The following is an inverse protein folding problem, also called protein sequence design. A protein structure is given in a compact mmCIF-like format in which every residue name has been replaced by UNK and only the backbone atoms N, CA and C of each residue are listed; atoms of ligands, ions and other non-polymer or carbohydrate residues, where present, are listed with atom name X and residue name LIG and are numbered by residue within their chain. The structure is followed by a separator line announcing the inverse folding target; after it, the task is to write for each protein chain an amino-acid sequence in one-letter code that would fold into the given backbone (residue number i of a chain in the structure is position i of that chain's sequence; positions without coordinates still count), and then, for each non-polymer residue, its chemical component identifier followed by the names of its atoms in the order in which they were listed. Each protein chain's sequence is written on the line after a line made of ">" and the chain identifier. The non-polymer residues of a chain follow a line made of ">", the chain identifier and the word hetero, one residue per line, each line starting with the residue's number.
data_IF_575782786157
#
_entry.id   IF_575782786157
#
_cell.length_a   1.000
_cell.length_b   1.000
_cell.length_c   1.000
_cell.angle_alpha   90.00
_cell.angle_beta   90.00
_cell.angle_gamma   90.00
#
_symmetry.space_group_name_H-M   'P 1'
#
loop_
_entity.id
_entity.type
_entity.pdbx_description
1 polymer ?
#
# COMPACT_ATOMS: atom_id res chain seq x y z
N UNK A 1 -27.04 -21.30 13.59
CA UNK A 1 -26.23 -22.04 13.76
C UNK A 1 -24.54 -21.85 12.87
N UNK A 2 -24.80 -22.48 11.81
CA UNK A 2 -23.24 -22.31 10.36
C UNK A 2 -23.05 -21.19 10.46
N UNK A 3 -24.26 -20.28 10.00
CA UNK A 3 -23.61 -18.83 10.06
C UNK A 3 -22.94 -18.28 11.07
N UNK A 4 -23.19 -18.49 12.80
CA UNK A 4 -22.67 -18.15 13.72
C UNK A 4 -21.19 -18.18 13.79
N UNK A 5 -21.37 -19.54 13.67
CA UNK A 5 -19.90 -19.89 13.71
C UNK A 5 -19.17 -19.69 12.33
N UNK A 6 -19.53 -19.20 10.91
CA UNK A 6 -18.12 -18.83 10.16
C UNK A 6 -17.80 -17.46 10.44
N UNK A 7 -18.81 -16.72 11.43
CA UNK A 7 -19.05 -15.14 11.69
C UNK A 7 -17.72 -15.02 12.57
N UNK A 8 -17.76 -16.03 13.52
CA UNK A 8 -16.76 -16.25 15.09
C UNK A 8 -15.49 -16.31 14.51
N UNK A 9 -15.43 -17.40 13.38
CA UNK A 9 -14.39 -17.65 12.75
C UNK A 9 -13.65 -16.24 12.21
N UNK A 10 -14.36 -15.78 11.57
CA UNK A 10 -13.67 -14.60 10.42
C UNK A 10 -13.35 -13.66 11.41
N UNK A 11 -14.52 -12.80 12.49
CA UNK A 11 -13.78 -11.95 13.34
C UNK A 11 -12.63 -12.65 14.11
N UNK A 12 -12.54 -13.70 14.53
CA UNK A 12 -11.32 -14.30 15.27
C UNK A 12 -10.27 -14.31 14.66
N UNK A 13 -9.86 -14.64 12.95
CA UNK A 13 -8.73 -14.42 12.19
C UNK A 13 -8.73 -12.96 12.05
N UNK A 14 -9.57 -12.23 11.55
CA UNK A 14 -9.27 -10.69 11.74
C UNK A 14 -8.80 -9.92 12.87
N UNK A 15 -9.52 -10.34 13.76
CA UNK A 15 -8.47 -9.83 15.05
C UNK A 15 -6.92 -10.39 15.40
N UNK A 16 -7.02 -11.62 15.29
CA UNK A 16 -5.92 -12.13 15.30
C UNK A 16 -4.51 -11.14 14.24
N UNK A 17 -4.61 -11.23 12.96
CA UNK A 17 -4.40 -10.79 11.97
C UNK A 17 -4.11 -9.31 12.57
N UNK A 18 -5.20 -8.58 13.02
CA UNK A 18 -5.19 -7.03 13.43
C UNK A 18 -4.43 -7.09 14.85
N UNK A 19 -4.26 -7.38 15.82
CA UNK A 19 -3.55 -7.44 16.85
C UNK A 19 -1.72 -7.50 16.38
N UNK A 20 -1.57 -8.49 15.76
CA UNK A 20 0.16 -8.68 15.25
C UNK A 20 -0.09 -7.62 14.88
N UNK A 21 -0.48 -7.19 13.18
CA UNK A 21 -0.08 -5.82 13.13
C UNK A 21 0.05 -4.14 13.86
N UNK A 22 -0.97 -4.74 14.75
CA UNK A 22 -0.99 -3.14 15.71
C UNK A 22 0.78 -3.74 16.40
N UNK A 23 1.46 -4.89 16.99
CA UNK A 23 2.14 -4.63 18.02
C UNK A 23 3.56 -4.30 16.83
N UNK A 24 3.81 -5.36 15.86
CA UNK A 24 4.67 -4.96 14.76
C UNK A 24 4.55 -3.10 14.09
N UNK A 25 3.51 -2.57 13.73
CA UNK A 25 3.96 -1.27 13.44
C UNK A 25 4.00 -0.04 14.85
N UNK A 26 3.98 -0.52 15.99
CA UNK A 26 4.50 0.06 17.29
C UNK A 26 5.90 -0.55 17.26
N UNK A 27 6.44 -1.32 17.18
CA UNK A 27 7.79 -2.10 17.19
C UNK A 27 8.98 -1.25 16.01
N UNK A 28 8.58 -1.60 14.57
CA UNK A 28 9.10 -0.27 13.77
C UNK A 28 8.65 0.76 13.77
N UNK A 29 7.92 1.33 13.73
CA UNK A 29 7.48 2.43 13.15
C UNK A 29 7.00 3.56 14.84
N UNK A 30 6.85 2.75 15.88
CA UNK A 30 5.88 3.77 17.09
C UNK A 30 4.98 4.76 16.88
N UNK A 31 4.33 3.92 15.55
CA UNK A 31 2.61 4.46 15.27
C UNK A 31 2.00 3.44 15.33
N UNK A 32 0.75 4.25 16.15
CA UNK A 32 -0.42 3.62 16.22
C UNK A 32 -1.18 3.89 14.47
N UNK A 33 -1.85 1.98 14.23
CA UNK A 33 -2.60 2.48 13.18
C UNK A 33 -3.69 2.23 13.33
N UNK A 34 -4.36 2.46 14.53
CA UNK A 34 -5.86 3.27 14.49
C UNK A 34 -6.24 4.15 14.17
N UNK A 35 -5.03 5.46 13.91
CA UNK A 35 -5.08 6.23 13.80
C UNK A 35 -4.98 6.34 12.13
N UNK A 36 -4.83 5.62 11.33
CA UNK A 36 -4.83 6.03 10.18
C UNK A 36 -6.22 5.10 9.54
N UNK A 37 -6.76 5.54 8.10
CA UNK A 37 -7.43 4.97 7.33
C UNK A 37 -7.10 3.96 6.58
N UNK A 38 -5.79 3.97 6.03
CA UNK A 38 -5.61 2.90 5.75
C UNK A 38 -4.22 2.51 5.73
N UNK A 39 -3.59 1.21 5.33
CA UNK A 39 -2.40 0.85 5.57
C UNK A 39 -1.48 1.90 4.30
N UNK A 40 -1.42 2.14 3.58
CA UNK A 40 -0.85 3.12 2.83
C UNK A 40 -0.76 4.79 3.59
N UNK A 41 -1.71 5.23 4.46
CA UNK A 41 -1.51 6.51 4.61
C UNK A 41 -0.20 6.02 6.11
N UNK A 42 -0.44 4.81 6.36
CA UNK A 42 0.66 4.76 7.73
C UNK A 42 1.83 4.40 7.28
N UNK A 43 1.98 3.55 6.22
CA UNK A 43 3.41 3.01 5.66
C UNK A 43 4.24 4.44 5.41
N UNK A 44 3.40 5.74 5.21
CA UNK A 44 3.69 7.04 4.05
C UNK A 44 4.21 7.62 4.83
N UNK A 45 3.72 8.24 6.09
CA UNK A 45 4.13 8.61 7.52
C UNK A 45 5.26 8.16 8.51
N UNK A 46 5.22 6.24 8.46
CA UNK A 46 6.25 6.01 9.00
C UNK A 46 7.84 5.71 8.50
N UNK A 47 7.48 5.68 6.55
CA UNK A 47 8.68 6.09 6.08
C UNK A 47 9.17 7.59 5.63
N UNK A 48 8.15 8.35 6.00
CA UNK A 48 8.54 10.31 6.32
C UNK A 48 9.50 10.19 7.72
N UNK A 49 9.08 9.17 9.34
CA UNK A 49 9.67 9.32 10.17
C UNK A 49 11.00 8.49 10.24
N UNK A 50 11.43 7.74 9.23
CA UNK A 50 12.54 6.73 9.53
C UNK A 50 13.33 7.30 8.35
N UNK A 51 12.90 8.34 7.57
CA UNK A 51 13.95 8.74 6.50
C UNK A 51 13.95 10.42 6.79
N UNK A 52 13.91 10.63 8.13
CA UNK A 52 13.62 12.06 8.66
C UNK A 52 13.90 13.30 7.32
N UNK A 53 12.87 12.92 6.10
CA UNK A 53 13.15 13.80 5.58
C UNK A 53 11.49 15.04 5.71
N UNK A 54 11.71 16.13 5.89
CA UNK A 54 10.42 16.72 5.24
C UNK A 54 10.56 17.39 4.07
N UNK A 55 9.47 16.48 3.25
CA UNK A 55 8.79 16.91 2.51
C UNK A 55 8.08 18.33 2.84
N UNK A 56 8.46 19.29 2.05
CA UNK A 56 7.93 20.50 1.76
C UNK A 56 6.64 20.63 0.99
N UNK A 57 5.55 21.49 1.09
CA UNK A 57 4.04 21.70 0.64
C UNK A 57 4.45 21.74 -0.89
N UNK A 58 4.24 21.67 -2.36
CA UNK A 58 4.41 22.07 -3.52
C UNK A 58 3.47 23.41 -3.99
N UNK A 59 4.00 24.26 -3.73
CA UNK A 59 3.62 25.87 -3.78
C UNK A 59 3.59 26.31 -5.15
N UNK A 60 4.32 25.82 -6.05
CA UNK A 60 4.24 25.84 -7.57
C UNK A 60 3.78 24.89 -8.34
N UNK A 61 3.25 25.14 -9.51
CA UNK A 61 2.70 24.56 -11.12
C UNK A 61 3.74 23.42 -10.90
N UNK A 62 4.95 23.90 -11.36
CA UNK A 62 5.97 23.42 -12.18
C UNK A 62 6.40 22.44 -11.67
N UNK A 63 6.57 21.95 -10.39
CA UNK A 63 7.13 21.04 -9.38
C UNK A 63 5.72 19.90 -9.23
N UNK A 64 4.35 20.35 -9.57
CA UNK A 64 3.44 19.69 -9.14
C UNK A 64 3.46 18.96 -11.25
N UNK A 65 3.58 19.56 -12.15
CA UNK A 65 3.67 18.71 -13.61
C UNK A 65 4.86 18.02 -13.64
N UNK A 66 5.98 18.29 -12.79
CA UNK A 66 7.17 17.29 -13.01
C UNK A 66 7.16 16.03 -11.96
N UNK A 67 6.05 15.98 -10.83
CA UNK A 67 6.28 15.08 -10.12
C UNK A 67 4.55 13.71 -11.02
N UNK A 68 4.05 14.72 -11.77
CA UNK A 68 2.92 13.93 -11.98
C UNK A 68 3.67 13.59 -13.45
N UNK A 69 4.44 13.85 -14.02
CA UNK A 69 5.04 13.38 -15.43
C UNK A 69 5.47 12.20 -14.68
N UNK A 70 6.10 12.11 -13.56
CA UNK A 70 7.29 11.37 -13.10
C UNK A 70 6.39 10.00 -12.42
N UNK A 71 5.57 10.01 -12.31
CA UNK A 71 4.29 9.01 -11.96
C UNK A 71 4.34 7.70 -13.18
N UNK A 72 5.20 6.85 -12.72
CA UNK A 72 4.55 5.71 -13.21
C UNK A 72 3.54 4.71 -12.77
N UNK A 73 2.33 4.57 -13.41
CA UNK A 73 1.65 3.36 -12.98
C UNK A 73 2.55 2.17 -13.17
N UNK A 74 1.56 0.56 -13.14
CA UNK A 74 2.04 -0.44 -13.18
C UNK A 74 2.28 -0.82 -14.36
N UNK A 75 3.14 -1.09 -14.67
CA UNK A 75 3.41 -2.38 -15.98
C UNK A 75 2.92 -3.60 -16.16
N UNK A 76 1.61 -3.68 -16.79
CA UNK A 76 0.95 -5.16 -16.82
C UNK A 76 1.50 -5.36 -18.24
N UNK A 77 2.27 -6.69 -18.63
CA UNK A 77 2.73 -7.25 -19.41
C UNK A 77 1.60 -8.63 -19.57
N UNK A 78 0.75 -8.63 -20.57
CA UNK A 78 -0.33 -9.70 -20.61
C UNK A 78 0.12 -10.52 -22.19
N UNK A 79 0.81 -11.27 -21.51
CA UNK A 79 1.67 -12.45 -22.41
C UNK A 79 0.15 -13.20 -22.29
N UNK A 80 -1.10 -12.96 -23.15
CA UNK A 80 -1.82 -13.74 -23.86
C UNK A 80 -1.36 -14.64 -25.17
N UNK A 81 -0.62 -15.44 -25.31
CA UNK A 81 -0.68 -16.69 -26.44
C UNK A 81 -0.76 -15.77 -27.73
N UNK A 82 0.80 -15.23 -28.57
CA UNK A 82 0.26 -15.09 -30.02
C UNK A 82 1.12 -16.11 -30.67
N UNK A 83 0.44 -17.17 -31.07
CA UNK A 83 1.35 -18.20 -32.13
C UNK A 83 1.62 -17.78 -33.40
N UNK A 84 2.94 -17.71 -33.49
CA UNK A 84 3.64 -17.47 -34.43
C UNK A 84 3.48 -16.44 -35.37
N UNK A 85 4.37 -15.18 -35.52
CA UNK A 85 5.12 -14.35 -36.27
C UNK A 85 5.79 -13.86 -35.09
N UNK A 86 6.69 -14.60 -35.39
CA UNK A 86 8.55 -14.69 -35.61
C UNK A 86 8.47 -14.83 -37.05
N UNK A 87 8.27 -14.42 -37.75
CA UNK A 87 8.84 -14.54 -38.99
C UNK A 87 8.60 -13.35 -40.41
N UNK A 88 9.29 -12.38 -40.68
CA UNK A 88 9.60 -11.27 -41.50
C UNK A 88 8.25 -10.29 -41.37
N UNK A 89 9.23 -8.96 -40.70
CA UNK A 89 9.36 -7.61 -41.51
C UNK A 89 10.49 -7.03 -40.72
#
# INVERSE_FOLDING_TARGET
>A
EYHDLYLKTDVLSLADVWTEFQKRSMEYYELDPSHYVSAPSLFWDGMLKMSEVRIKLFTDITMHDFTEKAKCGEYCYCNYFLPSYVELA
#
